data_IF_723162849032
#
_entry.id   IF_723162849032
#
_cell.length_a   1.000
_cell.length_b   1.000
_cell.length_c   1.000
_cell.angle_alpha   90.00
_cell.angle_beta   90.00
_cell.angle_gamma   90.00
#
_symmetry.space_group_name_H-M   'P 1'
#
loop_
_entity.id
_entity.type
_entity.pdbx_description
1 polymer ?
#
# COMPACT_ATOMS: atom_id res chain seq x y z
N UNK A 1 18.67 -0.74 -3.40
CA UNK A 1 17.91 0.78 -3.78
C UNK A 1 16.82 -0.24 -4.04
N UNK A 2 15.85 1.06 -4.45
CA UNK A 2 14.26 0.68 -4.76
C UNK A 2 14.09 -0.75 -6.15
N UNK A 3 15.07 -0.41 -7.06
CA UNK A 3 15.29 -1.20 -7.58
C UNK A 3 15.26 -2.94 -7.44
N UNK A 4 16.51 -3.10 -6.47
CA UNK A 4 16.51 -4.18 -6.01
C UNK A 4 15.69 -4.79 -5.07
N UNK A 5 14.49 -3.64 -4.65
CA UNK A 5 13.35 -4.18 -3.74
C UNK A 5 12.19 -5.02 -4.48
N UNK A 6 12.45 -4.33 -5.86
CA UNK A 6 11.50 -4.96 -7.09
C UNK A 6 11.82 -6.28 -7.25
N UNK A 7 13.09 -6.61 -6.88
CA UNK A 7 13.98 -7.90 -7.63
C UNK A 7 13.82 -9.12 -7.51
N UNK A 8 13.57 -8.76 -5.59
CA UNK A 8 13.68 -10.17 -4.56
C UNK A 8 12.18 -10.63 -5.01
N UNK A 9 11.30 -10.13 -5.19
CA UNK A 9 10.19 -11.29 -5.25
C UNK A 9 9.35 -11.46 -6.64
N UNK A 10 9.97 -11.17 -7.33
CA UNK A 10 9.56 -11.04 -8.67
C UNK A 10 10.68 -11.41 -10.23
N UNK A 11 10.38 -13.05 -10.04
CA UNK A 11 10.95 -13.86 -11.41
C UNK A 11 9.49 -13.38 -12.40
N UNK A 12 8.67 -12.43 -12.60
CA UNK A 12 7.86 -12.10 -13.35
C UNK A 12 7.22 -10.81 -12.99
N UNK A 13 8.02 -9.81 -12.91
CA UNK A 13 7.79 -8.21 -12.80
C UNK A 13 8.82 -7.94 -14.34
N UNK A 14 8.37 -8.21 -15.03
CA UNK A 14 9.10 -7.75 -16.51
C UNK A 14 9.40 -6.58 -16.70
N UNK A 15 10.47 -6.13 -16.77
CA UNK A 15 10.84 -4.69 -16.91
C UNK A 15 9.96 -3.83 -18.13
N UNK A 16 9.58 -5.02 -18.90
CA UNK A 16 9.45 -4.70 -20.53
C UNK A 16 7.82 -4.60 -20.33
N UNK A 17 7.00 -3.63 -20.28
CA UNK A 17 5.74 -2.93 -20.05
C UNK A 17 5.18 -3.81 -21.27
N UNK A 18 5.34 -3.51 -22.46
CA UNK A 18 5.30 -4.36 -23.62
C UNK A 18 4.69 -5.94 -23.34
N UNK A 19 5.36 -6.62 -22.48
CA UNK A 19 4.71 -8.07 -22.42
C UNK A 19 3.39 -7.90 -21.58
N UNK A 20 3.37 -7.11 -20.69
CA UNK A 20 1.79 -6.66 -19.67
C UNK A 20 0.96 -6.85 -20.46
N UNK A 21 0.82 -6.07 -21.95
CA UNK A 21 -0.19 -6.25 -23.01
C UNK A 21 -0.68 -7.41 -23.60
N UNK A 22 0.77 -7.86 -24.29
CA UNK A 22 0.88 -9.38 -25.26
C UNK A 22 0.72 -10.35 -24.89
N UNK A 23 0.51 -10.86 -23.63
CA UNK A 23 0.68 -12.26 -22.83
C UNK A 23 -0.35 -12.34 -21.65
N UNK A 24 -1.45 -11.59 -21.80
CA UNK A 24 -2.44 -11.93 -20.43
C UNK A 24 -2.12 -11.56 -19.44
N UNK A 25 -1.11 -11.26 -18.91
CA UNK A 25 -0.14 -10.74 -17.72
C UNK A 25 -1.13 -9.92 -17.24
N UNK A 26 -2.29 -9.60 -17.23
CA UNK A 26 -2.87 -8.28 -16.71
C UNK A 26 -3.66 -8.95 -15.02
N UNK A 27 -3.39 -10.09 -14.94
CA UNK A 27 -4.39 -10.80 -14.01
C UNK A 27 -2.99 -10.62 -12.77
N UNK A 28 -2.00 -10.98 -12.89
CA UNK A 28 -0.65 -10.64 -11.90
C UNK A 28 -0.68 -9.65 -11.73
N UNK A 29 -0.41 -8.65 -12.64
CA UNK A 29 -0.78 -6.89 -12.55
C UNK A 29 -1.57 -6.45 -11.98
N UNK A 30 -3.00 -6.96 -11.64
CA UNK A 30 -4.18 -6.43 -11.51
C UNK A 30 -3.94 -7.12 -9.42
N UNK A 31 -3.48 -8.27 -9.71
CA UNK A 31 -3.49 -8.60 -8.18
C UNK A 31 -2.31 -7.88 -6.96
N UNK A 32 -1.01 -7.31 -7.64
CA UNK A 32 -0.32 -6.46 -6.52
C UNK A 32 0.01 -5.00 -6.95
N UNK A 33 -0.71 -4.70 -6.09
CA UNK A 33 -1.09 -2.74 -6.19
C UNK A 33 0.37 -2.13 -6.35
N UNK A 34 1.90 -2.76 -5.81
CA UNK A 34 2.40 -2.12 -6.70
C UNK A 34 3.37 -2.42 -7.71
N UNK A 35 2.98 -3.27 -8.35
CA UNK A 35 3.25 -3.52 -9.22
C UNK A 35 2.18 -2.33 -10.21
N UNK A 36 0.83 -2.31 -9.73
CA UNK A 36 -0.34 -1.31 -10.55
C UNK A 36 0.07 0.28 -10.02
N UNK A 37 1.08 0.20 -9.34
CA UNK A 37 1.73 1.65 -9.36
C UNK A 37 2.72 2.08 -9.68
N UNK A 38 3.20 1.10 -10.34
CA UNK A 38 4.69 1.03 -10.77
C UNK A 38 4.51 1.44 -12.15
N UNK A 39 3.82 0.38 -13.05
CA UNK A 39 2.99 0.54 -14.27
C UNK A 39 2.42 1.48 -14.61
N UNK A 40 1.51 2.21 -13.74
CA UNK A 40 0.93 3.72 -14.08
C UNK A 40 1.48 4.83 -13.75
N UNK A 41 2.44 4.86 -13.22
CA UNK A 41 3.59 5.86 -13.17
C UNK A 41 4.85 5.56 -14.21
N UNK A 42 4.92 4.53 -15.10
CA UNK A 42 5.78 4.23 -16.39
C UNK A 42 5.06 4.52 -17.54
N UNK A 43 3.74 4.88 -17.29
CA UNK A 43 2.67 4.98 -18.45
C UNK A 43 2.37 6.93 -17.94
N UNK A 44 3.06 7.70 -17.23
CA UNK A 44 3.15 8.65 -16.93
C UNK A 44 1.74 9.97 -16.57
N UNK A 45 0.82 8.56 -15.74
CA UNK A 45 0.26 9.25 -14.93
C UNK A 45 0.13 8.94 -13.56
N UNK A 46 0.39 10.15 -12.73
CA UNK A 46 0.24 10.04 -10.96
C UNK A 46 -0.46 9.11 -10.12
N UNK A 47 0.63 8.41 -9.68
CA UNK A 47 0.25 7.29 -8.74
C UNK A 47 0.93 8.27 -7.34
N UNK A 48 0.08 7.64 -6.08
CA UNK A 48 0.88 7.45 -5.04
C UNK A 48 1.86 7.66 -4.55
N UNK A 49 2.53 8.10 -3.83
CA UNK A 49 4.12 7.79 -3.68
C UNK A 49 4.23 6.40 -2.67
N UNK A 50 4.76 5.83 -2.90
CA UNK A 50 5.50 4.69 -2.27
C UNK A 50 6.78 4.59 -1.40
N UNK A 51 6.67 5.18 -0.01
CA UNK A 51 7.51 5.18 0.97
C UNK A 51 8.52 4.31 0.98
N UNK A 52 7.14 3.09 1.57
CA UNK A 52 8.26 1.69 1.76
C UNK A 52 7.34 0.21 1.47
N UNK A 53 8.02 -0.51 1.26
CA UNK A 53 7.48 -2.02 1.12
C UNK A 53 8.11 -3.15 1.56
N UNK A 54 7.16 -4.24 2.31
CA UNK A 54 8.17 -4.77 2.95
C UNK A 54 7.52 -6.54 2.41
N UNK A 55 8.03 -7.59 2.37
CA UNK A 55 7.75 -8.79 2.10
C UNK A 55 7.14 -9.04 3.52
N UNK A 56 7.08 -8.53 4.86
CA UNK A 56 6.77 -9.67 5.86
C UNK A 56 6.17 -7.90 6.66
N UNK A 57 4.98 -8.29 7.32
CA UNK A 57 4.06 -6.98 7.97
C UNK A 57 5.02 -6.71 9.21
N UNK A 58 5.58 -7.84 9.92
CA UNK A 58 6.37 -7.85 11.14
C UNK A 58 7.82 -7.14 11.24
N UNK A 59 8.01 -6.51 9.84
CA UNK A 59 9.26 -5.64 9.69
C UNK A 59 9.09 -4.39 9.15
N UNK A 60 7.38 -3.98 9.32
CA UNK A 60 7.59 -2.79 8.94
C UNK A 60 8.22 -1.84 9.70
N UNK A 61 8.26 -1.81 11.65
CA UNK A 61 8.36 -1.01 12.11
C UNK A 61 10.41 -0.46 11.94
N UNK A 62 10.94 -1.97 11.87
CA UNK A 62 12.42 -1.97 11.10
C UNK A 62 12.76 -1.16 10.13
N UNK A 63 11.75 -1.08 8.84
CA UNK A 63 12.38 -1.21 7.86
C UNK A 63 11.77 -0.02 6.94
N UNK A 64 10.07 0.86 8.09
CA UNK A 64 9.17 1.50 7.24
C UNK A 64 9.47 2.59 8.10
N UNK A 65 9.99 2.97 9.64
CA UNK A 65 9.37 3.64 10.57
C UNK A 65 10.60 3.67 11.92
N UNK A 66 12.26 2.76 11.46
CA UNK A 66 13.20 3.12 11.94
C UNK A 66 13.65 4.31 11.76
N UNK A 67 14.21 5.42 12.89
CA UNK A 67 15.13 6.33 12.75
C UNK A 67 14.43 7.77 12.27
N UNK A 68 13.23 7.76 12.65
CA UNK A 68 12.46 9.07 12.97
C UNK A 68 12.66 9.96 11.66
N UNK A 69 12.22 9.46 10.29
CA UNK A 69 11.55 9.55 9.16
C UNK A 69 10.28 9.60 9.16
N UNK A 70 9.68 8.66 9.61
CA UNK A 70 8.61 7.98 9.37
C UNK A 70 7.19 9.65 8.69
N UNK A 71 6.83 9.18 8.05
CA UNK A 71 5.72 10.30 6.96
C UNK A 71 4.63 10.48 8.10
N UNK A 72 4.36 11.85 8.38
CA UNK A 72 2.95 12.21 9.17
C UNK A 72 2.14 12.38 8.89
N UNK A 73 1.49 11.56 7.76
CA UNK A 73 0.50 10.73 7.29
C UNK A 73 0.78 9.91 6.11
N UNK A 74 -0.38 9.12 6.37
CA UNK A 74 0.22 7.90 5.63
C UNK A 74 -1.00 6.96 5.44
N UNK A 75 -0.73 5.73 4.36
CA UNK A 75 -1.44 4.69 4.40
C UNK A 75 -1.03 3.25 4.44
N UNK A 76 -1.21 2.82 5.28
CA UNK A 76 -0.46 1.01 4.97
C UNK A 76 -2.00 0.35 3.96
N UNK A 77 -0.87 -0.58 3.74
CA UNK A 77 -2.02 -1.39 2.14
C UNK A 77 -1.68 -2.54 1.98
N UNK A 78 -2.11 -3.86 2.28
CA UNK A 78 -1.54 -5.38 2.09
C UNK A 78 -1.93 -5.28 0.81
N UNK A 79 -0.92 -6.14 0.20
CA UNK A 79 -0.87 -5.52 -1.26
C UNK A 79 -1.62 -6.51 -2.46
N UNK A 80 -1.69 -7.94 -1.44
CA UNK A 80 -2.51 -9.08 -2.34
C UNK A 80 -4.05 -9.28 -1.46
N UNK A 81 -4.62 -8.17 -0.83
CA UNK A 81 -5.67 -8.48 -0.31
C UNK A 81 -6.82 -7.48 -1.20
N UNK A 82 -8.57 -7.62 -1.02
CA UNK A 82 -9.16 -6.48 -2.12
C UNK A 82 -10.22 -6.29 -1.05
N UNK A 83 -11.29 -5.65 -1.10
CA UNK A 83 -12.69 -5.39 -0.68
C UNK A 83 -12.23 -3.77 0.78
N UNK A 84 -11.23 -3.50 0.70
CA UNK A 84 -10.69 -2.97 2.04
C UNK A 84 -10.11 -3.34 3.25
N UNK A 85 -9.95 -4.46 3.18
CA UNK A 85 -9.31 -5.22 3.77
C UNK A 85 -7.75 -5.08 4.01
N UNK A 86 -7.18 -5.28 5.05
CA UNK A 86 -6.02 -4.60 5.18
C UNK A 86 -5.26 -3.09 4.87
N UNK A 87 -6.29 -2.19 4.76
CA UNK A 87 -6.06 -0.87 4.18
C UNK A 87 -6.50 0.06 6.24
N UNK A 88 -4.98 0.63 6.17
CA UNK A 88 -5.37 1.83 7.35
C UNK A 88 -4.73 2.93 6.99
N UNK A 89 -5.48 4.19 7.26
CA UNK A 89 -5.39 5.26 6.86
C UNK A 89 -5.72 6.56 7.90
N UNK A 90 -3.97 6.63 7.86
CA UNK A 90 -3.48 7.03 8.96
C UNK A 90 -3.42 8.64 8.86
N UNK A 91 -3.75 9.54 8.42
CA UNK A 91 -3.71 11.04 8.33
C UNK A 91 -2.79 11.58 9.25
N UNK A 92 -2.79 11.12 10.64
CA UNK A 92 -2.26 12.10 11.36
C UNK A 92 -1.01 11.03 12.26
N UNK A 93 -0.35 9.99 11.62
CA UNK A 93 0.26 9.05 11.78
C UNK A 93 -0.32 7.84 12.58
N UNK A 94 0.65 6.98 13.74
CA UNK A 94 0.01 6.10 15.06
C UNK A 94 0.07 6.83 16.19
N UNK A 95 -1.66 6.76 16.73
CA UNK A 95 -1.65 7.73 17.88
C UNK A 95 -2.53 8.82 17.48
N UNK A 96 -3.04 8.84 15.96
CA UNK A 96 -3.94 9.62 15.16
C UNK A 96 -4.98 8.95 15.56
N UNK A 97 -6.20 9.52 14.72
CA UNK A 97 -7.69 8.60 14.29
C UNK A 97 -7.12 7.86 13.03
N UNK A 98 -7.46 6.91 12.93
CA UNK A 98 -7.83 5.83 11.62
C UNK A 98 -9.14 6.00 11.02
N UNK A 99 -9.24 6.69 9.37
CA UNK A 99 -10.14 7.30 9.19
C UNK A 99 -11.37 6.03 8.60
N UNK A 100 -10.97 5.22 8.58
CA UNK A 100 -11.72 3.90 8.09
C UNK A 100 -12.73 3.47 9.45
N UNK A 101 -12.09 3.02 10.42
CA UNK A 101 -12.66 2.90 11.81
C UNK A 101 -13.10 3.83 12.48
N UNK A 102 -12.43 5.07 12.32
CA UNK A 102 -12.60 6.16 13.70
C UNK A 102 -12.14 5.90 14.90
N UNK A 103 -11.06 4.68 15.29
CA UNK A 103 -10.37 4.65 16.16
C UNK A 103 -8.95 4.82 16.52
N UNK A 104 -7.71 4.90 17.53
CA UNK A 104 -6.79 5.19 17.24
C UNK A 104 -5.87 3.88 17.32
N UNK A 105 -5.40 4.01 16.02
CA UNK A 105 -4.42 2.93 15.89
C UNK A 105 -2.47 3.06 16.31
N UNK A 106 -2.34 2.15 16.58
CA UNK A 106 -0.73 1.81 17.13
C UNK A 106 -0.24 0.90 15.72
N UNK A 107 0.92 0.94 15.38
CA UNK A 107 1.48 0.32 14.68
C UNK A 107 1.53 -1.53 15.12
N UNK A 108 1.48 -1.60 16.29
CA UNK A 108 1.10 -3.17 16.90
C UNK A 108 -0.23 -3.59 16.53
N UNK A 109 -0.97 -2.69 16.84
CA UNK A 109 -2.72 -3.05 16.32
C UNK A 109 -2.95 -3.59 14.73
N UNK A 110 -2.33 -2.39 14.13
CA UNK A 110 -1.99 -2.70 12.54
C UNK A 110 -1.51 -3.85 12.04
N UNK A 111 -0.24 -4.18 12.60
CA UNK A 111 0.63 -5.42 12.56
C UNK A 111 -0.21 -6.77 12.97
N UNK A 112 -1.06 -6.44 14.08
CA UNK A 112 -1.76 -7.90 14.64
C UNK A 112 -3.23 -7.90 13.73
N UNK A 113 -3.86 -6.88 12.82
CA UNK A 113 -4.90 -7.04 11.98
C UNK A 113 -4.47 -7.81 10.80
N UNK A 114 -3.20 -6.98 10.35
CA UNK A 114 -2.55 -7.41 8.93
C UNK A 114 -2.52 -9.17 9.02
N UNK A 115 -2.08 -9.55 9.67
CA UNK A 115 -1.18 -10.89 10.44
C UNK A 115 -2.34 -11.89 10.71
N UNK A 116 -3.79 -10.86 10.68
CA UNK A 116 -5.21 -12.24 11.01
C UNK A 116 -5.92 -12.05 9.77
N UNK A 117 -5.49 -11.72 8.72
CA UNK A 117 -6.12 -11.82 7.53
C UNK A 117 -5.36 -13.17 6.83
N UNK A 118 -7.24 -13.50 5.92
CA UNK A 118 -6.45 -15.04 5.52
C UNK A 118 -7.09 -14.84 3.99
N UNK A 119 -6.32 -15.41 2.81
CA UNK A 119 -4.63 -15.85 3.38
C UNK A 119 -3.41 -14.58 4.17
N UNK A 120 -3.28 -14.67 4.83
CA UNK A 120 -1.76 -13.63 5.57
C UNK A 120 -1.16 -13.05 3.81
N UNK A 121 -1.29 -11.45 4.28
CA UNK A 121 -0.46 -11.11 3.02
C UNK A 121 1.02 -11.12 2.95
N UNK A 122 1.61 -11.55 1.61
CA UNK A 122 2.84 -11.60 1.55
C UNK A 122 3.65 -10.15 1.59
N UNK A 123 2.66 -8.84 1.48
CA UNK A 123 3.47 -7.53 0.92
C UNK A 123 2.13 -6.27 1.27
N UNK A 124 3.32 -5.68 2.12
CA UNK A 124 2.69 -4.20 2.96
C UNK A 124 3.34 -3.50 2.08
N UNK A 125 2.40 -2.38 1.82
CA UNK A 125 3.20 -0.90 1.22
C UNK A 125 2.70 0.08 2.50
N UNK A 126 3.51 0.55 2.41
CA UNK A 126 2.93 2.40 3.30
C UNK A 126 3.23 3.20 2.20
N UNK A 127 2.14 4.03 1.73
CA UNK A 127 1.92 5.16 0.38
C UNK A 127 1.60 6.33 1.00
N UNK A 128 1.64 7.11 0.50
CA UNK A 128 1.20 8.32 0.93
C UNK A 128 -0.54 8.48 1.37
N UNK A 129 -0.67 9.51 1.96
CA UNK A 129 -2.15 10.10 1.68
C UNK A 129 -2.34 11.33 1.52
N UNK A 130 -3.25 10.63 0.30
CA UNK A 130 -3.67 11.95 -0.57
C UNK A 130 -5.11 12.73 0.35
N UNK A 131 -5.20 13.87 0.74
CA UNK A 131 -5.72 14.44 1.26
C UNK A 131 -7.08 14.65 0.40
N UNK A 132 -8.18 15.21 0.97
CA UNK A 132 -9.15 15.85 -0.13
C UNK A 132 -9.85 17.06 -0.14
N UNK A 133 -10.61 17.26 -0.86
CA UNK A 133 -10.38 18.97 -1.52
C UNK A 133 -10.43 19.38 0.25
N UNK A 134 -9.75 20.83 -0.59
CA UNK A 134 -9.07 21.82 0.53
C UNK A 134 -8.81 21.09 1.65
N UNK A 135 -7.35 20.18 1.43
CA UNK A 135 -6.74 19.48 2.46
C UNK A 135 -6.97 19.02 3.57
N UNK A 136 -8.93 18.57 3.18
CA UNK A 136 -9.25 17.53 4.39
C UNK A 136 -8.66 16.57 4.34
N UNK A 137 -8.41 16.00 5.74
CA UNK A 137 -8.84 14.41 6.09
C UNK A 137 -9.93 13.80 5.94
N UNK A 138 -10.62 13.67 4.76
CA UNK A 138 -11.22 12.77 3.94
C UNK A 138 -11.10 12.11 2.83
N UNK A 139 -11.74 10.40 3.13
CA UNK A 139 -11.52 9.44 2.36
C UNK A 139 -12.24 10.16 0.84
N UNK A 140 -11.54 9.87 -0.46
CA UNK A 140 -12.25 9.93 -1.82
C UNK A 140 -13.56 9.62 -1.65
N UNK A 141 -14.62 10.43 -2.40
CA UNK A 141 -15.68 10.37 -2.65
C UNK A 141 -16.20 9.99 -4.01
N UNK A 142 -15.00 9.60 -4.94
CA UNK A 142 -15.10 8.71 -6.12
C UNK A 142 -14.58 7.56 -5.81
N UNK A 143 -14.01 6.98 -4.90
CA UNK A 143 -13.41 5.52 -5.07
C UNK A 143 -14.64 4.65 -4.11
N UNK A 144 -15.46 4.02 -4.93
CA UNK A 144 -16.41 2.58 -4.84
C UNK A 144 -14.86 2.03 -3.48
N UNK A 145 -15.10 2.85 -2.69
CA UNK A 145 -15.04 1.58 -1.41
C UNK A 145 -16.23 0.68 -1.66
N UNK A 146 -16.32 -1.13 -1.89
CA UNK A 146 -16.99 -1.88 -1.41
C UNK A 146 -17.37 -2.08 -0.09
N UNK A 147 -18.10 -1.72 0.41
CA UNK A 147 -17.79 -2.13 1.99
C UNK A 147 -18.83 -3.14 1.67
N UNK A 148 -18.58 -4.51 2.14
CA UNK A 148 -19.54 -5.75 2.63
C UNK A 148 -20.13 -5.57 3.82
#
# INVERSE_FOLDING_TARGET
SFPDLIRTRNDIATDDPALIESQNFWFHLLNDKAAQYAYTASRGFNAPEVFCCVDNVNNLMSSCFSGGGAPTSFVIRASGHHSGTGIFVLPNGFGGIELLRGITMSLASVVTEINSLTPTPDKVLVEEFIPGPNGSNSLPNEFKFHMF
#
